data_IF_935276615331
#
_entry.id   IF_935276615331
#
_cell.length_a   1.000
_cell.length_b   1.000
_cell.length_c   1.000
_cell.angle_alpha   90.00
_cell.angle_beta   90.00
_cell.angle_gamma   90.00
#
_symmetry.space_group_name_H-M   'P 1'
#
loop_
_entity.id
_entity.type
_entity.pdbx_description
1 polymer ?
#
# COMPACT_ATOMS: atom_id res chain seq x y z
N UNK A 1 -8.78 3.10 1.48
CA UNK A 1 -7.73 3.41 0.60
C UNK A 1 -8.69 5.04 -0.21
N UNK A 2 -8.25 5.79 -0.41
CA UNK A 2 -8.50 7.08 -1.24
C UNK A 2 -8.12 7.14 -2.75
N UNK A 3 -9.10 7.32 -3.82
CA UNK A 3 -8.64 7.56 -4.93
C UNK A 3 -8.61 9.42 -4.93
N UNK A 4 -7.31 9.88 -5.80
CA UNK A 4 -7.17 11.47 -5.14
C UNK A 4 -6.59 11.80 -6.64
N UNK A 5 -6.62 12.60 -7.51
CA UNK A 5 -5.38 13.56 -8.40
C UNK A 5 -4.38 13.67 -7.43
N UNK A 6 -3.46 13.10 -8.28
CA UNK A 6 -1.59 12.84 -8.07
C UNK A 6 -0.94 14.21 -8.30
N UNK A 7 -1.59 15.28 -8.30
CA UNK A 7 -1.20 17.13 -8.37
C UNK A 7 -1.62 17.23 -6.73
N UNK A 8 -2.99 16.61 -6.45
CA UNK A 8 -3.48 17.08 -4.71
C UNK A 8 -2.81 15.79 -3.72
N UNK A 9 -1.58 15.35 -4.28
CA UNK A 9 -1.30 14.29 -3.37
C UNK A 9 -0.33 14.32 -2.49
N UNK A 10 -0.04 15.45 -2.46
CA UNK A 10 1.62 15.53 -1.60
C UNK A 10 1.08 15.45 -0.25
N UNK A 11 2.24 14.77 0.23
CA UNK A 11 2.11 14.41 2.15
C UNK A 11 1.21 13.30 2.05
N UNK A 12 0.67 13.09 1.05
CA UNK A 12 0.01 11.99 1.43
C UNK A 12 0.61 10.41 1.16
N UNK A 13 0.21 9.44 1.69
CA UNK A 13 1.36 7.79 1.59
C UNK A 13 0.50 6.92 0.59
N UNK A 14 1.66 6.45 0.12
CA UNK A 14 0.64 5.71 -1.29
C UNK A 14 1.23 4.10 -0.85
N UNK A 15 -0.45 3.63 -1.19
CA UNK A 15 -0.49 2.46 -0.09
C UNK A 15 -0.28 0.97 -1.11
N UNK A 16 0.24 1.31 -2.10
CA UNK A 16 0.94 0.17 -2.91
C UNK A 16 2.12 0.77 -4.34
N UNK A 17 3.26 -0.56 -4.59
CA UNK A 17 4.25 0.14 -5.23
C UNK A 17 3.77 0.59 -6.78
N UNK A 18 4.40 1.67 -7.18
CA UNK A 18 4.19 2.18 -8.30
C UNK A 18 5.51 1.69 -9.00
N UNK A 19 5.58 0.92 -10.35
CA UNK A 19 6.22 0.37 -10.96
C UNK A 19 6.24 1.33 -12.18
N UNK A 20 7.68 1.29 -12.67
CA UNK A 20 7.71 1.96 -14.05
C UNK A 20 8.25 0.94 -14.82
N UNK A 21 7.64 0.25 -16.42
CA UNK A 21 7.66 -0.48 -17.55
C UNK A 21 8.14 0.18 -18.88
N UNK A 22 9.32 0.65 -18.77
CA UNK A 22 9.91 0.94 -20.06
C UNK A 22 10.49 -0.24 -20.80
N UNK A 23 9.58 -0.77 -22.56
CA UNK A 23 9.95 -2.23 -22.80
C UNK A 23 11.01 -1.86 -23.35
N UNK A 24 12.12 -3.13 -22.94
CA UNK A 24 13.78 -3.10 -23.19
C UNK A 24 14.37 -2.15 -22.45
N UNK A 25 13.87 -1.46 -22.09
CA UNK A 25 15.21 -0.55 -20.87
C UNK A 25 14.94 -0.77 -19.72
N UNK A 26 13.77 -0.72 -18.95
CA UNK A 26 13.64 -0.64 -17.34
C UNK A 26 12.38 -1.51 -16.83
N UNK A 27 12.32 -2.33 -16.04
CA UNK A 27 11.03 -2.72 -15.29
C UNK A 27 11.56 -3.23 -13.41
N UNK A 28 10.94 -1.91 -12.96
CA UNK A 28 10.75 -1.93 -11.64
C UNK A 28 10.13 -0.83 -10.99
N UNK A 29 10.16 -0.92 -9.07
CA UNK A 29 10.01 0.11 -8.80
C UNK A 29 10.10 1.37 -8.50
N UNK A 30 9.13 2.47 -9.14
CA UNK A 30 10.35 4.16 -8.83
C UNK A 30 9.73 4.76 -7.50
N UNK A 31 8.58 3.99 -7.23
CA UNK A 31 8.30 4.09 -6.04
C UNK A 31 7.76 3.07 -5.15
N UNK A 32 8.02 3.09 -3.77
CA UNK A 32 7.21 1.78 -2.86
C UNK A 32 6.37 2.50 -2.13
N UNK A 33 5.64 1.01 -1.62
CA UNK A 33 4.50 1.31 -0.62
C UNK A 33 4.65 1.82 0.71
N UNK A 34 4.56 2.90 1.11
CA UNK A 34 4.47 3.68 2.65
C UNK A 34 5.47 4.83 2.37
N UNK A 35 6.06 5.20 0.85
CA UNK A 35 6.57 6.56 0.44
C UNK A 35 5.33 7.75 0.90
N UNK A 36 5.93 8.86 1.25
CA UNK A 36 5.34 10.29 1.37
C UNK A 36 5.67 10.84 0.44
N UNK A 37 4.52 10.93 -0.35
CA UNK A 37 4.49 11.54 -2.09
C UNK A 37 4.95 12.83 -1.62
N UNK A 38 6.30 13.67 -1.81
CA UNK A 38 6.45 15.35 -2.19
C UNK A 38 6.59 16.01 -3.41
N UNK A 39 6.83 17.10 -3.41
CA UNK A 39 6.46 18.02 -4.70
C UNK A 39 6.95 17.23 -6.02
N UNK A 40 8.66 17.09 -6.01
CA UNK A 40 9.58 16.30 -6.85
C UNK A 40 9.00 15.16 -7.94
N UNK A 41 7.97 14.65 -6.34
CA UNK A 41 7.46 13.16 -7.18
C UNK A 41 5.99 13.57 -7.86
N UNK A 42 5.61 14.51 -8.01
CA UNK A 42 4.50 14.90 -8.87
C UNK A 42 4.59 14.40 -10.40
N UNK A 43 5.84 15.08 -11.09
CA UNK A 43 5.73 15.02 -12.12
C UNK A 43 6.48 13.89 -12.24
N UNK A 44 7.18 12.67 -11.17
CA UNK A 44 7.46 11.79 -11.95
C UNK A 44 6.44 10.36 -12.10
N UNK A 45 4.93 10.69 -11.08
CA UNK A 45 4.51 10.24 -11.02
C UNK A 45 3.25 10.18 -12.35
N UNK A 46 3.27 11.80 -12.78
CA UNK A 46 2.39 11.73 -13.67
C UNK A 46 3.18 11.00 -15.24
N UNK A 47 4.68 11.40 -15.32
CA UNK A 47 5.40 10.74 -16.51
C UNK A 47 4.72 8.69 -16.64
N UNK A 48 4.58 8.24 -15.24
CA UNK A 48 4.40 6.90 -15.44
C UNK A 48 2.54 6.59 -15.63
N UNK A 49 2.31 7.71 -15.89
CA UNK A 49 0.88 7.80 -16.23
C UNK A 49 -0.12 7.22 -15.12
N UNK A 50 0.05 8.47 -13.83
CA UNK A 50 -0.71 8.01 -12.97
C UNK A 50 -1.35 9.72 -12.72
N UNK A 51 -2.56 10.21 -13.36
CA UNK A 51 -3.17 11.01 -13.46
C UNK A 51 -3.83 11.28 -11.93
N UNK A 52 -4.12 9.90 -11.48
CA UNK A 52 -5.07 9.61 -10.60
C UNK A 52 -4.32 8.39 -9.20
N UNK A 53 -4.25 8.66 -7.94
CA UNK A 53 -3.11 7.82 -7.19
C UNK A 53 -4.45 7.15 -5.73
N UNK A 54 -3.74 6.19 -5.44
CA UNK A 54 -4.72 5.30 -4.83
C UNK A 54 -3.80 5.84 -3.31
N UNK A 55 -4.03 6.52 -2.48
CA UNK A 55 -3.14 7.30 -1.10
C UNK A 55 -4.20 5.89 0.20
N UNK A 56 -3.17 6.60 1.39
CA UNK A 56 -3.67 5.67 2.43
C UNK A 56 -4.28 6.53 3.16
N UNK A 57 -5.73 6.39 3.75
CA UNK A 57 -6.25 7.15 4.21
C UNK A 57 -6.46 6.63 5.50
N UNK A 58 -5.46 6.72 6.74
CA UNK A 58 -5.72 6.03 8.03
C UNK A 58 -7.34 7.17 8.50
N UNK A 59 -8.01 6.91 8.31
CA UNK A 59 -8.87 7.68 9.72
C UNK A 59 -9.42 7.16 11.10
N UNK A 60 -9.97 7.33 11.93
CA UNK A 60 -10.39 6.09 13.26
C UNK A 60 -11.24 4.95 13.02
N UNK A 61 -11.69 4.92 11.78
CA UNK A 61 -12.97 4.11 11.07
C UNK A 61 -12.43 3.25 10.17
N UNK A 62 -11.07 3.26 9.80
CA UNK A 62 -10.94 2.38 8.99
C UNK A 62 -9.22 1.77 9.79
N UNK A 63 -9.74 0.30 9.14
CA UNK A 63 -8.16 -0.62 9.38
C UNK A 63 -7.57 -1.37 8.60
N UNK A 64 -6.07 -1.58 8.74
CA UNK A 64 -5.91 -2.49 7.24
C UNK A 64 -6.39 -3.48 7.32
N UNK A 65 -6.41 -4.67 6.43
CA UNK A 65 -6.93 -5.68 6.00
C UNK A 65 -5.78 -6.80 7.31
N UNK A 66 -4.53 -6.50 6.86
CA UNK A 66 -3.42 -7.23 7.89
C UNK A 66 -3.72 -7.15 9.06
N UNK A 67 -3.99 -6.16 9.83
CA UNK A 67 -4.19 -5.68 10.68
C UNK A 67 -5.61 -6.24 11.37
N UNK A 68 -6.57 -6.49 10.34
CA UNK A 68 -7.69 -6.67 11.03
C UNK A 68 -7.54 -8.36 10.81
N UNK A 69 -7.01 -9.46 10.09
CA UNK A 69 -6.37 -10.64 10.01
C UNK A 69 -6.05 -11.02 11.53
N UNK A 70 -5.22 -10.06 11.66
CA UNK A 70 -4.43 -10.21 13.73
C UNK A 70 -5.37 -10.01 14.27
N UNK A 71 -6.25 -8.97 14.81
CA UNK A 71 -7.03 -8.86 15.63
C UNK A 71 -8.28 -10.49 15.35
N UNK A 72 -8.89 -10.46 14.28
CA UNK A 72 -9.56 -12.59 13.86
C UNK A 72 -8.48 -13.22 14.34
N UNK A 73 -7.26 -13.48 13.96
CA UNK A 73 -6.47 -14.46 14.82
C UNK A 73 -6.68 -14.58 16.31
N UNK A 74 -5.91 -13.77 17.06
CA UNK A 74 -6.27 -13.14 18.29
C UNK A 74 -7.44 -13.54 19.08
N UNK A 75 -8.74 -13.46 18.39
CA UNK A 75 -9.64 -14.00 19.00
C UNK A 75 -9.63 -15.08 18.55
N UNK A 76 -8.95 -16.45 17.76
CA UNK A 76 -9.27 -17.93 17.69
C UNK A 76 -8.19 -18.44 18.14
N UNK A 77 -6.81 -17.78 18.78
CA UNK A 77 -5.81 -18.40 19.15
C UNK A 77 -5.42 -19.32 20.49
N UNK A 78 -5.43 -20.96 20.12
CA UNK A 78 -4.96 -21.67 20.94
C UNK A 78 -3.77 -21.83 21.32
N UNK A 79 -3.50 -23.28 21.86
CA UNK A 79 -2.29 -23.92 22.39
C UNK A 79 -1.98 -24.90 20.97
N UNK A 80 -2.92 -25.19 19.89
CA UNK A 80 -2.82 -25.72 18.86
C UNK A 80 -2.62 -24.94 17.60
N UNK A 81 -2.96 -23.65 17.48
CA UNK A 81 -3.14 -22.94 16.41
C UNK A 81 -1.88 -22.00 16.59
N UNK A 82 -0.60 -22.16 15.56
CA UNK A 82 0.58 -21.37 15.18
C UNK A 82 0.12 -20.58 14.26
N UNK A 83 0.77 -19.28 13.55
CA UNK A 83 0.72 -18.84 12.52
C UNK A 83 2.04 -18.46 11.86
N UNK A 84 2.34 -18.46 10.67
CA UNK A 84 3.72 -18.22 9.95
C UNK A 84 3.32 -16.62 10.20
N UNK A 85 5.00 -15.83 10.69
CA UNK A 85 4.95 -14.20 10.90
C UNK A 85 4.19 -13.88 9.45
N UNK A 86 4.39 -14.21 8.17
CA UNK A 86 4.00 -13.39 6.93
C UNK A 86 2.30 -13.16 6.96
N UNK A 87 1.79 -12.09 7.14
CA UNK A 87 0.45 -11.37 6.48
C UNK A 87 0.62 -10.75 5.52
N UNK A 88 -0.70 -11.67 4.24
CA UNK A 88 -0.40 -10.37 2.80
C UNK A 88 -2.08 -10.89 2.37
N UNK A 89 -2.31 -9.70 2.23
CA UNK A 89 -3.65 -9.78 1.38
C UNK A 89 -4.82 -10.26 2.66
N UNK A 90 -4.59 -9.43 3.74
CA UNK A 90 -5.64 -9.62 5.11
C UNK A 90 -5.64 -11.35 5.31
N UNK A 91 -4.89 -12.05 4.47
CA UNK A 91 -4.63 -13.43 4.88
C UNK A 91 -3.74 -14.29 5.92
N UNK A 92 -3.77 -14.98 6.88
CA UNK A 92 -3.10 -15.45 7.61
C UNK A 92 -3.20 -16.88 7.19
N UNK A 93 -2.07 -17.60 6.92
CA UNK A 93 -1.54 -18.93 7.02
C UNK A 93 -0.80 -19.50 8.28
N UNK A 94 -1.63 -20.72 8.82
CA UNK A 94 -1.38 -21.24 10.18
C UNK A 94 0.03 -22.24 10.06
#
# INVERSE_FOLDING_TARGET
MKLMKTEEAVGQMLCHDITQIIKGVKKGPVFRKGHIITEEDVPVLLSVGKDHIYIWEVNEHMMHENDAAMVLYDLCKNEHLHRNEDIKEGKIEL
#
